data_IF_503459631470
#
_entry.id   IF_503459631470
#
_cell.length_a   1.000
_cell.length_b   1.000
_cell.length_c   1.000
_cell.angle_alpha   90.00
_cell.angle_beta   90.00
_cell.angle_gamma   90.00
#
_symmetry.space_group_name_H-M   'P 1'
#
loop_
_entity.id
_entity.type
_entity.pdbx_description
1 polymer ?
#
# COMPACT_ATOMS: atom_id res chain seq x y z
N UNK A 1 1.66 -18.44 -10.13
CA UNK A 1 1.08 -17.44 -9.90
C UNK A 1 1.70 -15.98 -10.22
N UNK A 2 2.64 -15.54 -9.27
CA UNK A 2 3.77 -14.68 -9.42
C UNK A 2 4.41 -14.55 -10.57
N UNK A 3 5.04 -15.86 -10.72
CA UNK A 3 6.48 -15.90 -11.53
C UNK A 3 5.57 -15.99 -13.13
N UNK A 4 4.64 -16.82 -13.47
CA UNK A 4 3.40 -16.69 -14.51
C UNK A 4 3.14 -14.90 -15.00
N UNK A 5 3.02 -14.55 -14.25
CA UNK A 5 2.44 -13.05 -14.37
C UNK A 5 3.54 -12.03 -14.58
N UNK A 6 4.80 -12.22 -13.63
CA UNK A 6 5.75 -11.23 -14.01
C UNK A 6 6.67 -12.03 -15.21
N UNK A 7 6.68 -13.03 -15.78
CA UNK A 7 7.49 -12.95 -16.68
C UNK A 7 6.37 -12.45 -18.21
N UNK A 8 5.48 -13.06 -17.86
CA UNK A 8 4.42 -12.37 -19.03
C UNK A 8 4.28 -10.85 -19.03
N UNK A 9 4.41 -9.98 -17.94
CA UNK A 9 4.76 -8.65 -17.98
C UNK A 9 6.07 -8.26 -18.26
N UNK A 10 6.93 -8.42 -18.17
CA UNK A 10 8.29 -8.67 -18.68
C UNK A 10 8.62 -8.84 -20.17
N UNK A 11 8.40 -9.82 -20.79
CA UNK A 11 8.30 -9.82 -22.25
C UNK A 11 7.50 -9.28 -23.16
N UNK A 12 6.24 -8.69 -22.37
CA UNK A 12 5.82 -7.79 -23.42
C UNK A 12 6.33 -6.09 -22.76
N UNK A 13 6.40 -5.67 -21.86
CA UNK A 13 7.12 -4.61 -21.67
C UNK A 13 8.62 -4.40 -22.57
N UNK A 14 9.40 -5.53 -22.63
CA UNK A 14 10.60 -5.01 -23.12
C UNK A 14 10.15 -5.50 -25.11
N UNK A 15 9.41 -6.19 -25.53
CA UNK A 15 8.81 -5.85 -27.15
C UNK A 15 8.45 -4.11 -27.37
N UNK A 16 7.51 -3.86 -26.33
CA UNK A 16 7.12 -2.29 -26.00
C UNK A 16 8.05 -1.48 -25.97
N UNK A 17 8.85 -1.72 -25.33
CA UNK A 17 9.85 -0.48 -25.35
C UNK A 17 11.01 -0.69 -26.38
N UNK A 18 11.32 -1.87 -26.96
CA UNK A 18 11.76 -1.80 -28.35
C UNK A 18 10.93 -0.50 -29.72
N UNK A 19 9.85 -1.00 -29.40
CA UNK A 19 9.00 -0.83 -30.12
C UNK A 19 8.97 1.05 -29.83
N UNK A 20 8.99 1.41 -28.88
CA UNK A 20 9.14 2.59 -28.26
C UNK A 20 10.25 3.22 -28.89
N UNK A 21 11.48 2.79 -29.16
CA UNK A 21 12.94 3.13 -29.55
C UNK A 21 12.83 3.01 -31.19
N UNK A 22 11.70 2.43 -31.66
CA UNK A 22 12.04 2.72 -33.22
C UNK A 22 10.91 3.90 -33.76
N UNK A 23 11.63 5.26 -34.63
CA UNK A 23 11.19 5.94 -35.13
C UNK A 23 10.10 6.19 -35.38
N UNK A 24 9.16 5.15 -35.08
CA UNK A 24 7.95 5.22 -36.46
C UNK A 24 6.67 6.23 -34.59
N UNK A 25 6.51 7.51 -35.36
CA UNK A 25 5.36 8.14 -34.96
C UNK A 25 4.39 7.56 -34.22
N UNK A 26 3.58 6.72 -34.45
CA UNK A 26 2.62 5.73 -33.94
C UNK A 26 2.83 5.60 -32.47
N UNK A 27 4.04 5.28 -32.30
CA UNK A 27 5.04 5.03 -30.65
C UNK A 27 4.82 5.86 -30.12
N UNK A 28 4.30 7.36 -30.28
CA UNK A 28 4.51 8.65 -29.48
C UNK A 28 3.40 8.55 -28.96
N UNK A 29 2.03 8.33 -29.58
CA UNK A 29 0.75 8.26 -29.41
C UNK A 29 0.29 8.28 -27.63
N UNK A 30 -0.27 8.97 -26.81
CA UNK A 30 -1.25 8.67 -25.76
C UNK A 30 -1.74 7.65 -25.42
N UNK A 31 -2.21 6.68 -26.44
CA UNK A 31 -2.53 5.44 -26.61
C UNK A 31 -1.53 4.21 -26.53
N UNK A 32 -0.83 4.64 -27.24
CA UNK A 32 0.47 3.69 -26.93
C UNK A 32 1.22 4.32 -25.22
N UNK A 33 1.22 5.03 -25.18
CA UNK A 33 1.88 4.99 -23.48
C UNK A 33 0.82 4.95 -23.07
N UNK A 34 -0.45 4.47 -22.91
CA UNK A 34 -1.48 3.78 -22.21
C UNK A 34 -1.29 1.95 -22.10
N UNK A 35 -0.94 2.10 -23.33
CA UNK A 35 -0.50 0.32 -23.58
C UNK A 35 0.62 0.10 -22.58
N UNK A 36 1.46 0.41 -22.31
CA UNK A 36 2.66 0.56 -21.54
C UNK A 36 2.59 0.65 -19.97
N UNK A 37 1.52 1.67 -19.71
CA UNK A 37 1.34 1.61 -18.34
C UNK A 37 0.26 0.70 -17.77
N UNK A 38 -0.75 0.14 -18.79
CA UNK A 38 -1.05 -1.03 -18.55
C UNK A 38 -0.39 -2.22 -18.15
N UNK A 39 0.68 -2.66 -18.80
CA UNK A 39 1.99 -3.53 -18.52
C UNK A 39 2.29 -3.34 -17.31
N UNK A 40 2.54 -2.35 -16.48
CA UNK A 40 2.93 -1.72 -15.63
C UNK A 40 2.29 -2.02 -14.55
N UNK A 41 1.06 -1.70 -14.78
CA UNK A 41 -0.07 -2.11 -13.44
C UNK A 41 -0.27 -3.59 -13.86
N UNK A 42 -0.14 -4.45 -14.21
CA UNK A 42 0.15 -6.06 -14.06
C UNK A 42 1.17 -6.36 -13.34
N UNK A 43 2.62 -5.62 -13.30
CA UNK A 43 3.31 -5.83 -12.19
C UNK A 43 3.52 -5.01 -10.99
N UNK A 44 2.42 -4.59 -10.62
CA UNK A 44 2.49 -3.82 -9.54
C UNK A 44 1.36 -4.18 -9.10
N UNK A 45 0.29 -5.05 -9.67
CA UNK A 45 -0.95 -5.39 -9.02
C UNK A 45 -2.45 -4.11 -9.23
N UNK A 46 -2.22 -3.04 -10.03
CA UNK A 46 -3.25 -2.24 -9.63
C UNK A 46 -4.21 -3.09 -10.76
N UNK A 47 -5.51 -2.39 -10.14
CA UNK A 47 -6.73 -2.59 -10.87
C UNK A 47 -7.24 -2.42 -12.66
N UNK A 48 -7.29 -3.42 -13.49
CA UNK A 48 -8.00 -5.07 -13.23
C UNK A 48 -7.52 -6.03 -12.41
N UNK A 49 -6.32 -5.96 -12.37
CA UNK A 49 -4.51 -6.78 -12.49
C UNK A 49 -4.45 -7.26 -10.82
N UNK A 50 -5.54 -6.85 -10.08
CA UNK A 50 -5.26 -7.30 -8.67
C UNK A 50 -5.29 -8.30 -7.84
N UNK A 51 -6.36 -9.01 -8.69
CA UNK A 51 -6.63 -10.49 -8.29
C UNK A 51 -5.05 -11.44 -7.96
N UNK A 52 -3.82 -11.31 -8.76
CA UNK A 52 -2.91 -12.05 -8.66
C UNK A 52 -2.32 -11.71 -7.42
N UNK A 53 -2.19 -10.16 -7.24
CA UNK A 53 -1.59 -10.38 -5.54
C UNK A 53 -2.06 -10.81 -4.25
N UNK A 54 -3.68 -10.21 -4.71
CA UNK A 54 -4.45 -10.92 -3.44
C UNK A 54 -4.55 -12.49 -3.39
N UNK A 55 -4.81 -12.86 -4.14
CA UNK A 55 -4.13 -14.11 -3.60
C UNK A 55 -2.62 -15.08 -3.26
N UNK A 56 -2.08 -14.63 -4.44
CA UNK A 56 -0.73 -14.56 -3.52
C UNK A 56 0.03 -14.19 -1.87
N UNK A 57 -0.86 -13.18 -1.78
CA UNK A 57 -0.43 -13.11 0.04
C UNK A 57 -1.23 -13.90 0.84
N UNK A 58 -2.24 -14.51 0.49
CA UNK A 58 -2.81 -15.56 1.42
C UNK A 58 -1.94 -16.64 1.52
N UNK A 59 -1.06 -16.98 0.87
CA UNK A 59 -0.44 -18.34 0.45
C UNK A 59 1.48 -18.11 1.17
N UNK A 60 1.28 -16.41 0.97
CA UNK A 60 3.03 -16.68 1.21
C UNK A 60 3.17 -16.14 2.62
N UNK A 61 4.12 -16.58 3.05
CA UNK A 61 4.77 -16.12 4.58
C UNK A 61 5.35 -14.77 4.71
N UNK A 62 4.75 -14.08 6.22
CA UNK A 62 5.29 -12.87 6.59
C UNK A 62 6.47 -12.29 6.09
N UNK A 63 7.37 -12.93 5.66
CA UNK A 63 8.86 -12.61 5.44
C UNK A 63 8.59 -12.25 3.66
N UNK A 64 8.24 -13.07 3.22
CA UNK A 64 7.94 -13.14 1.96
C UNK A 64 6.86 -11.86 0.84
N UNK A 65 5.70 -11.62 2.16
CA UNK A 65 4.64 -10.52 2.12
C UNK A 65 5.32 -8.84 2.24
N UNK A 66 6.54 -9.29 3.20
CA UNK A 66 7.46 -7.43 3.50
C UNK A 66 8.19 -7.26 2.10
N UNK A 67 8.97 -8.55 1.27
CA UNK A 67 9.38 -8.09 0.44
C UNK A 67 8.73 -8.30 -1.06
N UNK A 68 7.85 -8.52 -0.95
CA UNK A 68 6.98 -8.35 -2.22
C UNK A 68 6.16 -6.84 -2.10
N UNK A 69 5.94 -6.50 -0.96
CA UNK A 69 5.09 -5.22 -0.34
C UNK A 69 6.51 -4.02 -0.97
N UNK A 70 7.16 -4.16 -0.52
CA UNK A 70 8.54 -3.08 -0.17
C UNK A 70 9.45 -3.21 -1.85
N UNK A 71 10.90 -4.13 -1.74
CA UNK A 71 11.73 -3.76 -2.96
C UNK A 71 11.27 -4.14 -3.89
N UNK A 72 10.61 -5.35 -4.53
CA UNK A 72 9.94 -5.86 -5.54
C UNK A 72 8.93 -4.34 -6.36
N UNK A 73 8.40 -3.95 -5.18
CA UNK A 73 7.74 -3.09 -5.88
C UNK A 73 7.77 -1.48 -6.49
N UNK A 74 8.76 -0.92 -5.42
CA UNK A 74 9.19 0.54 -5.81
C UNK A 74 10.13 0.65 -7.09
N UNK A 75 10.66 -0.68 -7.59
CA UNK A 75 11.17 -0.63 -8.64
C UNK A 75 10.54 -0.51 -10.46
N UNK A 76 8.99 -1.22 -10.14
CA UNK A 76 8.42 -0.75 -11.34
C UNK A 76 7.93 -0.24 -11.21
N UNK A 77 7.34 0.86 -9.84
CA UNK A 77 6.62 1.96 -9.72
C UNK A 77 7.99 3.51 -10.88
N UNK A 78 9.27 2.76 -9.94
CA UNK A 78 9.88 4.13 -10.98
C UNK A 78 10.19 4.03 -12.18
N UNK A 79 10.14 2.72 -12.88
CA UNK A 79 10.32 2.26 -14.50
C UNK A 79 9.16 2.82 -14.96
N UNK A 80 8.17 2.60 -14.43
CA UNK A 80 6.82 3.30 -15.07
C UNK A 80 6.71 4.77 -14.99
N UNK A 81 6.91 5.92 -13.52
CA UNK A 81 6.91 7.16 -14.27
C UNK A 81 8.36 7.48 -14.90
N UNK A 82 9.33 7.00 -15.27
CA UNK A 82 10.48 7.55 -15.87
C UNK A 82 10.45 7.16 -17.23
N UNK A 83 9.45 5.47 -17.36
CA UNK A 83 9.25 5.21 -18.75
C UNK A 83 7.64 5.91 -19.85
N UNK A 84 6.32 6.26 -18.80
CA UNK A 84 5.55 7.27 -19.13
C UNK A 84 5.15 8.25 -18.68
N UNK A 85 4.53 9.03 -19.36
CA UNK A 85 3.79 10.33 -18.62
C UNK A 85 2.65 10.16 -18.65
N UNK A 86 2.77 10.87 -17.23
CA UNK A 86 0.97 10.80 -17.24
C UNK A 86 0.15 12.04 -17.46
N UNK A 87 -0.66 11.56 -18.29
CA UNK A 87 -2.02 12.31 -18.94
C UNK A 87 -2.81 12.59 -18.01
N UNK A 88 -3.98 13.33 -17.90
CA UNK A 88 -5.32 13.27 -17.16
C UNK A 88 -6.22 12.37 -17.42
N UNK A 89 -5.94 11.43 -18.29
CA UNK A 89 -6.66 9.93 -18.52
C UNK A 89 -6.11 9.02 -18.21
N UNK A 90 -5.04 9.10 -17.55
CA UNK A 90 -3.85 7.64 -16.67
C UNK A 90 -4.35 8.01 -15.25
N UNK A 91 -4.35 9.80 -15.08
CA UNK A 91 -4.63 10.02 -13.86
C UNK A 91 -6.05 9.56 -13.29
N UNK A 92 -7.16 9.66 -13.89
CA UNK A 92 -8.10 9.56 -13.68
C UNK A 92 -8.17 8.15 -13.42
N UNK A 93 -8.22 7.05 -14.89
CA UNK A 93 -7.81 5.65 -14.79
C UNK A 93 -7.29 5.57 -12.70
N UNK A 94 -5.95 5.83 -12.42
CA UNK A 94 -4.97 5.50 -11.35
C UNK A 94 -6.49 5.88 -10.13
N UNK A 95 -7.06 6.97 -9.96
CA UNK A 95 -7.93 7.16 -8.95
C UNK A 95 -9.17 6.83 -8.82
N UNK A 96 -9.83 6.36 -9.93
CA UNK A 96 -11.06 5.77 -10.00
C UNK A 96 -10.47 3.97 -9.70
N UNK A 97 -9.63 3.27 -9.93
CA UNK A 97 -8.39 2.31 -9.74
C UNK A 97 -8.29 2.22 -8.34
N UNK A 98 -7.95 2.94 -7.40
CA UNK A 98 -8.25 2.92 -6.43
C UNK A 98 -9.48 3.16 -5.63
N UNK A 99 -10.43 4.04 -5.93
CA UNK A 99 -11.50 3.80 -5.57
C UNK A 99 -12.51 1.83 -5.42
N UNK A 100 -11.72 1.37 -6.57
CA UNK A 100 -12.57 0.24 -7.01
C UNK A 100 -11.45 -0.70 -5.54
N UNK A 101 -10.69 -0.37 -5.87
CA UNK A 101 -9.87 -1.46 -4.41
C UNK A 101 -10.05 -1.07 -3.23
N UNK A 102 -10.69 0.21 -3.07
CA UNK A 102 -11.06 0.64 -1.59
C UNK A 102 -12.79 -0.20 -1.13
N UNK A 103 -13.59 -0.12 -2.08
CA UNK A 103 -14.59 -1.03 -2.23
C UNK A 103 -14.15 -2.55 -2.07
N UNK A 104 -13.24 -2.69 -2.81
CA UNK A 104 -12.71 -4.56 -2.80
C UNK A 104 -12.37 -5.27 -1.85
N UNK A 105 -11.71 -4.11 -0.61
CA UNK A 105 -11.35 -4.55 0.12
C UNK A 105 -12.27 -4.81 1.45
N UNK A 106 -13.90 -4.50 1.55
CA UNK A 106 -14.37 -4.38 2.12
C UNK A 106 -15.38 -6.03 2.00
N UNK A 107 -14.69 -6.80 1.09
CA UNK A 107 -15.49 -8.06 0.83
C UNK A 107 -14.28 -9.10 1.91
N UNK A 108 -12.81 -8.65 1.76
CA UNK A 108 -12.17 -9.22 2.53
C UNK A 108 -11.91 -9.40 4.35
N UNK A 109 -12.00 -11.18 4.75
CA UNK A 109 -11.81 -10.89 6.25
C UNK A 109 -10.57 -11.25 6.51
N UNK A 110 -9.99 -12.03 5.87
CA UNK A 110 -8.82 -11.87 6.53
C UNK A 110 -7.57 -10.87 6.29
N UNK A 111 -6.40 -10.98 6.93
CA UNK A 111 -5.82 -10.18 7.27
C UNK A 111 -4.54 -9.53 6.13
N UNK A 112 -4.26 -11.05 5.76
CA UNK A 112 -3.43 -11.15 4.32
C UNK A 112 -4.16 -10.61 3.18
N UNK A 113 -5.44 -10.62 3.23
CA UNK A 113 -6.17 -10.29 1.82
C UNK A 113 -6.02 -8.85 2.10
N UNK A 114 -6.58 -7.98 3.48
CA UNK A 114 -6.65 -6.26 3.67
C UNK A 114 -5.43 -6.06 3.49
N UNK A 115 -3.92 -6.92 3.92
CA UNK A 115 -2.61 -6.28 3.54
C UNK A 115 -2.09 -6.12 2.16
N UNK A 116 -2.85 -7.20 0.98
CA UNK A 116 -2.04 -7.69 -0.12
C UNK A 116 -2.74 -5.92 -0.57
N UNK A 117 -4.33 -5.93 -0.97
CA UNK A 117 -5.41 -4.45 -1.23
C UNK A 117 -4.75 -3.12 -0.54
N UNK A 118 -4.13 -3.12 0.68
CA UNK A 118 -3.78 -1.97 1.37
C UNK A 118 -2.42 -1.70 0.77
N UNK A 119 -1.62 -2.75 0.22
CA UNK A 119 -0.30 -2.00 -0.90
C UNK A 119 -0.76 -1.46 -2.52
N UNK A 120 -1.70 -2.52 -2.79
CA UNK A 120 -2.58 -1.69 -4.20
C UNK A 120 -2.82 -0.44 -4.34
N UNK A 121 -3.49 -0.37 -2.95
CA UNK A 121 -3.88 0.90 -2.55
C UNK A 121 -2.43 2.15 -2.33
N UNK A 122 -1.23 1.92 -1.52
CA UNK A 122 -0.85 2.59 -2.06
C UNK A 122 0.26 3.41 -2.81
N UNK A 123 0.03 2.12 -3.76
CA UNK A 123 0.75 2.34 -4.77
C UNK A 123 0.57 3.53 -6.09
N UNK A 124 -1.09 3.88 -5.73
CA UNK A 124 -1.36 4.93 -6.36
C UNK A 124 -0.35 6.09 -5.88
N UNK A 125 -0.33 6.73 -4.63
CA UNK A 125 0.15 7.30 -3.93
C UNK A 125 1.34 7.51 -4.35
N UNK A 126 2.53 6.17 -4.22
CA UNK A 126 4.00 5.94 -4.56
C UNK A 126 3.84 6.49 -6.26
N UNK A 127 3.14 6.36 -6.98
CA UNK A 127 3.03 6.87 -8.34
C UNK A 127 2.98 8.43 -8.59
N UNK A 128 1.96 8.73 -7.80
CA UNK A 128 1.92 10.30 -7.74
C UNK A 128 2.96 11.33 -7.36
N UNK A 129 3.28 10.63 -5.89
CA UNK A 129 4.37 11.62 -5.78
C UNK A 129 5.53 11.59 -6.01
N UNK A 130 5.82 10.09 -6.83
CA UNK A 130 7.32 10.32 -7.83
C UNK A 130 7.14 11.18 -8.86
N UNK A 131 5.57 11.32 -9.49
CA UNK A 131 5.44 12.05 -10.89
C UNK A 131 5.65 13.75 -9.93
N UNK A 132 4.87 13.77 -9.09
CA UNK A 132 4.79 15.78 -8.57
C UNK A 132 6.57 15.89 -7.81
N UNK A 133 6.77 15.20 -6.92
CA UNK A 133 8.35 15.23 -6.51
C UNK A 133 8.75 14.27 -5.52
N UNK A 134 10.15 13.93 -6.43
CA UNK A 134 11.50 12.54 -6.18
C UNK A 134 11.66 12.71 -4.48
N UNK A 135 11.98 14.02 -3.84
CA UNK A 135 12.18 13.79 -2.58
C UNK A 135 10.98 13.52 -1.78
N UNK A 136 9.45 14.15 -1.59
CA UNK A 136 8.70 13.69 -1.14
C UNK A 136 8.85 11.94 -1.28
N UNK A 137 8.43 11.67 -2.34
CA UNK A 137 8.16 10.16 -2.67
C UNK A 137 9.64 9.37 -2.09
N UNK A 138 11.02 9.77 -2.08
CA UNK A 138 11.64 8.69 -1.27
C UNK A 138 11.63 8.98 0.36
N UNK A 139 11.09 10.16 1.18
CA UNK A 139 10.71 10.09 2.62
C UNK A 139 9.41 9.51 2.43
N UNK A 140 8.49 8.99 2.18
CA UNK A 140 7.55 8.53 2.21
C UNK A 140 7.48 6.80 1.99
N UNK A 141 8.78 6.23 1.11
CA UNK A 141 9.10 5.05 1.12
C UNK A 141 9.31 4.76 2.20
N UNK A 142 10.55 5.50 2.76
CA UNK A 142 11.20 5.77 4.20
C UNK A 142 10.27 4.91 5.24
N UNK A 143 9.48 5.86 5.63
CA UNK A 143 8.66 5.93 6.50
C UNK A 143 7.27 4.70 5.85
N UNK A 144 7.21 4.52 4.69
CA UNK A 144 6.19 2.86 4.60
C UNK A 144 6.91 1.70 4.98
N UNK A 145 8.04 1.75 5.02
CA UNK A 145 9.06 0.14 4.98
C UNK A 145 9.41 0.86 6.29
N UNK A 146 9.66 1.37 7.51
CA UNK A 146 10.02 1.75 8.38
C UNK A 146 8.70 1.04 9.29
N UNK A 147 7.42 1.68 9.11
CA UNK A 147 5.65 1.22 9.16
C UNK A 147 5.72 -0.58 9.23
N UNK A 148 5.93 -0.84 7.96
CA UNK A 148 5.37 -1.72 7.43
C UNK A 148 6.30 -3.42 7.87
N UNK A 149 7.41 -2.35 8.08
CA UNK A 149 8.62 -3.74 8.65
C UNK A 149 8.14 -3.53 10.18
N UNK A 150 7.98 -2.95 11.07
CA UNK A 150 7.24 -3.23 12.03
C UNK A 150 5.72 -4.05 12.69
N UNK A 151 5.42 -3.92 11.36
CA UNK A 151 3.76 -4.59 11.24
C UNK A 151 4.04 -5.73 11.03
N UNK A 152 4.78 -6.34 9.94
CA UNK A 152 5.22 -7.28 9.89
C UNK A 152 5.87 -8.51 10.75
N UNK A 153 6.87 -7.96 11.17
CA UNK A 153 7.63 -8.14 12.17
C UNK A 153 7.05 -8.47 13.64
N UNK A 154 5.77 -8.17 13.82
CA UNK A 154 4.88 -8.13 15.32
C UNK A 154 3.72 -9.53 14.52
N UNK A 155 3.56 -9.24 13.51
CA UNK A 155 2.53 -10.25 12.62
C UNK A 155 3.32 -11.86 12.75
N UNK A 156 4.72 -11.59 12.39
CA UNK A 156 5.20 -13.06 12.34
C UNK A 156 6.06 -13.68 13.84
N UNK A 157 6.15 -12.71 14.50
CA UNK A 157 6.40 -13.52 16.14
C UNK A 157 4.99 -13.83 16.72
N UNK A 158 4.01 -13.64 16.52
CA UNK A 158 2.98 -13.57 16.98
C UNK A 158 1.94 -14.85 16.45
N UNK A 159 2.55 -15.31 15.30
CA UNK A 159 1.80 -16.31 14.78
C UNK A 159 0.93 -16.25 13.47
N UNK A 160 0.37 -14.89 13.97
CA UNK A 160 -1.20 -14.35 13.43
C UNK A 160 -1.11 -14.82 11.90
N UNK A 161 -1.55 -15.51 11.75
CA UNK A 161 -1.71 -16.23 9.90
C UNK A 161 -2.95 -15.71 9.31
N UNK A 162 -4.12 -16.26 10.22
CA UNK A 162 -5.39 -15.65 9.04
C UNK A 162 -6.14 -14.84 11.20
N UNK A 163 -7.42 -14.75 10.83
CA UNK A 163 -8.40 -14.14 12.52
C UNK A 163 -8.33 -15.02 13.62
N UNK A 164 -7.18 -16.00 13.80
CA UNK A 164 -7.23 -16.44 14.72
C UNK A 164 -6.32 -15.65 15.62
N UNK A 165 -7.11 -15.26 16.35
CA UNK A 165 -6.16 -14.44 17.33
C UNK A 165 -6.33 -14.88 18.80
N UNK A 166 -6.42 -16.47 19.08
CA UNK A 166 -7.04 -17.02 20.06
C UNK A 166 -5.74 -17.00 21.39
N UNK A 167 -4.81 -16.69 21.00
CA UNK A 167 -3.31 -16.77 21.76
C UNK A 167 -2.63 -15.22 21.97
N UNK A 168 -3.68 -14.18 21.74
CA UNK A 168 -3.00 -12.87 22.08
C UNK A 168 -2.97 -12.19 23.11
N UNK A 169 -1.91 -12.33 23.89
CA UNK A 169 -2.29 -11.61 25.49
C UNK A 169 -2.48 -9.78 24.99
N UNK A 170 -3.46 -9.39 26.27
CA UNK A 170 -3.97 -7.85 25.80
C UNK A 170 -2.84 -7.00 25.55
N UNK A 171 -1.49 -6.99 26.32
CA UNK A 171 -0.46 -5.99 25.24
C UNK A 171 0.09 -6.18 24.28
N UNK A 172 -0.05 -7.32 23.85
CA UNK A 172 0.31 -7.92 22.26
C UNK A 172 -1.02 -7.40 21.62
N UNK A 173 -2.12 -7.49 22.09
CA UNK A 173 -3.58 -6.95 21.24
C UNK A 173 -2.97 -5.02 21.14
N UNK A 174 -3.08 -4.53 22.20
CA UNK A 174 -2.64 -3.13 22.08
C UNK A 174 -1.45 -2.52 21.20
N UNK A 175 -0.34 -3.36 21.09
CA UNK A 175 0.51 -3.43 19.75
C UNK A 175 0.09 -3.38 19.20
N UNK A 176 -0.63 -4.53 18.66
CA UNK A 176 -1.15 -5.17 17.13
C UNK A 176 -2.18 -3.52 16.51
N UNK A 177 -3.44 -3.11 17.50
CA UNK A 177 -3.80 -1.66 17.45
C UNK A 177 -3.45 -0.44 16.99
N UNK A 178 -1.86 -0.27 18.42
CA UNK A 178 -1.18 1.08 17.57
C UNK A 178 -0.42 0.66 16.37
N UNK A 179 0.19 -0.59 15.97
CA UNK A 179 0.81 -0.56 14.78
C UNK A 179 -0.30 -0.85 13.34
N UNK A 180 -1.35 -0.80 13.22
CA UNK A 180 -2.62 -1.06 12.57
C UNK A 180 -2.86 0.38 12.36
N UNK A 181 -3.03 0.96 13.54
CA UNK A 181 -3.42 2.42 13.43
C UNK A 181 -2.62 3.08 12.67
N UNK A 182 -0.72 2.99 13.17
CA UNK A 182 0.24 3.82 12.51
C UNK A 182 0.42 3.72 11.14
N UNK A 183 -0.15 1.91 10.65
CA UNK A 183 -0.04 1.86 9.07
C UNK A 183 -1.52 2.71 8.46
N UNK A 184 -2.52 2.63 9.25
CA UNK A 184 -3.78 3.04 8.54
C UNK A 184 -3.69 4.14 8.14
N UNK A 185 -2.99 5.03 8.77
CA UNK A 185 -2.75 6.84 7.79
C UNK A 185 -3.61 7.53 9.07
N UNK A 186 -4.19 7.29 10.16
CA UNK A 186 -4.99 7.92 10.34
C UNK A 186 -4.39 9.63 11.10
N UNK A 187 -4.87 10.37 11.19
CA UNK A 187 -5.04 11.66 11.04
C UNK A 187 -3.86 12.47 12.02
N UNK A 188 -3.79 12.14 13.30
CA UNK A 188 -3.03 11.67 14.26
C UNK A 188 -1.32 11.30 13.85
N UNK A 189 -1.29 10.69 12.88
CA UNK A 189 -0.11 9.88 12.81
C UNK A 189 0.91 10.58 11.32
N UNK A 190 2.34 10.62 11.60
CA UNK A 190 3.06 10.91 10.61
C UNK A 190 3.35 10.33 9.08
N UNK A 191 2.37 9.25 8.95
CA UNK A 191 2.20 8.21 7.75
C UNK A 191 0.96 9.54 7.19
N UNK A 192 -0.19 10.11 8.21
CA UNK A 192 -0.85 11.15 7.23
C UNK A 192 -0.42 12.18 6.59
N UNK A 193 0.85 12.32 7.53
CA UNK A 193 1.43 13.93 7.21
C UNK A 193 1.98 13.87 5.78
N UNK A 194 2.23 12.74 5.32
CA UNK A 194 2.93 12.81 3.92
C UNK A 194 1.51 12.86 2.77
N UNK A 195 0.41 11.64 3.50
CA UNK A 195 -0.56 12.05 1.97
C UNK A 195 -1.14 13.37 2.31
N UNK A 196 -1.01 14.05 3.08
CA UNK A 196 -1.48 15.66 3.82
C UNK A 196 -0.51 16.80 2.56
N UNK A 197 0.79 16.37 2.24
CA UNK A 197 1.82 17.00 1.88
C UNK A 197 1.55 16.57 0.01
N UNK A 198 1.09 15.41 -0.23
CA UNK A 198 0.37 15.30 -1.19
C UNK A 198 -0.76 16.06 -2.08
N UNK A 199 -2.01 16.67 -0.74
CA UNK A 199 -2.45 17.16 -1.70
C UNK A 199 -1.95 18.19 -1.37
N UNK A 200 -1.59 18.96 -0.84
CA UNK A 200 -0.87 20.00 -0.77
C UNK A 200 -0.59 20.61 -1.79
N UNK A 201 0.72 19.82 -2.65
CA UNK A 201 1.45 20.09 -3.66
C UNK A 201 0.21 19.28 -4.95
N UNK A 202 -0.76 18.71 -4.82
CA UNK A 202 -1.56 18.84 -6.04
C UNK A 202 -2.71 19.97 -6.00
N UNK A 203 -3.30 20.47 -5.20
CA UNK A 203 -3.63 21.73 -4.80
C UNK A 203 -2.69 22.72 -5.11
N UNK A 204 -1.78 22.97 -4.57
CA UNK A 204 -0.70 24.01 -5.75
C UNK A 204 -0.64 24.31 -6.98
N UNK A 205 -0.62 22.59 -7.89
CA UNK A 205 -0.68 22.54 -8.89
C UNK A 205 -2.19 22.62 -9.55
N UNK A 206 -2.92 23.62 -9.20
CA UNK A 206 -4.85 23.72 -9.59
C UNK A 206 -4.97 22.40 -10.12
N UNK A 207 -4.66 20.95 -9.95
CA UNK A 207 -4.77 20.19 -10.43
C UNK A 207 -6.61 19.84 -10.02
N UNK A 208 -7.48 19.59 -10.93
CA UNK A 208 -8.79 19.21 -10.81
C UNK A 208 -9.61 19.32 -9.31
N UNK A 209 -9.87 19.69 -8.82
CA UNK A 209 -11.14 19.76 -7.10
C UNK A 209 -11.57 18.38 -7.74
N UNK A 210 -11.88 17.74 -8.32
CA UNK A 210 -12.87 16.96 -8.25
C UNK A 210 -11.65 15.59 -8.23
N UNK A 211 -10.76 15.39 -8.62
CA UNK A 211 -9.86 14.23 -8.18
C UNK A 211 -9.86 14.34 -7.26
N UNK A 212 -9.44 15.37 -6.47
CA UNK A 212 -8.40 15.57 -4.63
C UNK A 212 -9.37 14.97 -4.22
N UNK A 213 -10.90 15.57 -3.95
CA UNK A 213 -12.37 15.33 -3.46
C UNK A 213 -12.32 13.46 -3.49
N UNK A 214 -12.43 12.54 -4.94
CA UNK A 214 -12.55 11.00 -4.97
C UNK A 214 -10.69 10.70 -4.38
N UNK A 215 -9.76 11.27 -4.39
CA UNK A 215 -8.73 10.25 -3.49
C UNK A 215 -9.40 10.54 -2.52
N UNK A 216 -9.32 11.11 -1.63
CA UNK A 216 -9.89 11.53 -0.38
C UNK A 216 -10.91 10.92 0.25
N UNK A 217 -11.88 10.65 -0.76
CA UNK A 217 -13.06 9.22 -0.54
C UNK A 217 -12.85 8.24 -0.34
N UNK A 218 -11.57 7.90 -1.02
CA UNK A 218 -11.13 6.60 -1.51
C UNK A 218 -10.12 6.42 0.08
N UNK A 219 -9.45 7.05 0.66
CA UNK A 219 -8.62 6.96 1.57
C UNK A 219 -9.68 7.14 2.58
N UNK A 220 -10.39 7.48 2.78
CA UNK A 220 -11.59 7.52 4.08
C UNK A 220 -12.16 5.81 4.23
N UNK A 221 -12.59 5.41 2.98
CA UNK A 221 -12.88 4.35 2.42
C UNK A 221 -12.11 3.43 3.27
N UNK A 222 -10.26 3.44 2.68
CA UNK A 222 -9.38 2.59 3.58
C UNK A 222 -9.06 2.01 4.98
N UNK A 223 -9.32 3.26 4.96
CA UNK A 223 -9.53 3.85 6.65
C UNK A 223 -10.40 2.95 7.23
N UNK A 224 -11.66 3.09 6.77
CA UNK A 224 -12.79 2.28 7.32
C UNK A 224 -12.59 0.50 7.66
N UNK A 225 -11.89 0.22 6.31
CA UNK A 225 -12.17 -1.00 6.28
C UNK A 225 -10.50 -1.77 7.39
N UNK A 226 -10.01 -0.74 7.98
CA UNK A 226 -9.09 -1.08 8.69
C UNK A 226 -9.65 -0.86 9.75
N UNK A 227 -10.41 -0.46 10.55
CA UNK A 227 -11.42 -0.30 11.70
C UNK A 227 -12.07 -1.12 11.59
N UNK A 228 -13.00 -1.64 10.44
CA UNK A 228 -13.53 -2.84 10.74
C UNK A 228 -12.91 -4.24 11.06
N UNK A 229 -11.34 -4.62 10.49
CA UNK A 229 -10.56 -5.58 11.21
C UNK A 229 -10.68 -5.02 12.87
N UNK A 230 -9.90 -4.05 13.02
CA UNK A 230 -9.66 -3.66 14.42
C UNK A 230 -10.80 -3.89 15.61
N UNK A 231 -12.11 -3.26 15.47
CA UNK A 231 -13.46 -3.49 15.86
C UNK A 231 -13.56 -4.99 16.01
N UNK A 232 -13.75 -5.82 14.85
CA UNK A 232 -14.14 -7.66 14.69
C UNK A 232 -12.95 -8.26 15.83
N UNK A 233 -11.69 -7.66 15.62
CA UNK A 233 -10.55 -8.18 16.68
C UNK A 233 -10.70 -8.09 17.94
N UNK A 234 -11.37 -6.81 18.30
CA UNK A 234 -11.80 -6.16 20.01
C UNK A 234 -12.52 -7.35 20.24
N UNK A 235 -14.09 -7.68 19.42
CA UNK A 235 -14.92 -8.33 19.79
C UNK A 235 -14.78 -9.54 20.25
N UNK A 236 -14.23 -10.31 19.24
CA UNK A 236 -13.40 -12.21 19.55
C UNK A 236 -11.91 -11.89 20.50
N UNK A 237 -11.96 -11.00 21.86
CA UNK A 237 -11.00 -11.33 22.80
C UNK A 237 -11.48 -11.93 23.86
N UNK A 238 -11.21 -13.03 24.23
CA UNK A 238 -11.48 -13.40 25.45
C UNK A 238 -10.38 -12.84 26.18
N UNK A 239 -10.45 -12.40 27.18
CA UNK A 239 -9.68 -11.54 28.37
C UNK A 239 -8.84 -12.09 28.82
N UNK A 240 -8.35 -13.83 28.49
CA UNK A 240 -7.25 -14.43 29.38
C UNK A 240 -6.48 -13.80 30.19
N UNK A 241 -6.89 -14.06 31.54
CA UNK A 241 -5.89 -13.30 32.75
C UNK A 241 -4.73 -14.19 32.85
N UNK A 242 -3.91 -13.65 32.16
CA UNK A 242 -2.56 -14.40 32.10
C UNK A 242 -1.38 -13.05 32.33
N UNK A 243 -0.76 -12.69 33.55
CA UNK A 243 0.18 -12.12 33.67
C UNK A 243 1.69 -12.49 33.19
N UNK A 244 2.59 -11.98 31.83
CA UNK A 244 3.59 -12.25 31.77
C UNK A 244 4.14 -10.87 31.37
N UNK A 245 5.52 -10.23 31.86
CA UNK A 245 6.27 -9.54 32.07
C UNK A 245 7.39 -9.30 30.83
N UNK A 246 7.46 -10.14 29.58
CA UNK A 246 7.67 -10.22 28.30
C UNK A 246 7.47 -9.51 27.12
N UNK A 247 5.80 -9.26 27.62
CA UNK A 247 4.93 -8.58 27.05
C UNK A 247 4.85 -7.08 26.79
N UNK A 248 6.07 -6.15 27.89
CA UNK A 248 6.35 -4.92 28.03
C UNK A 248 6.95 -4.40 27.22
N UNK A 249 7.63 -5.32 26.77
CA UNK A 249 8.97 -4.98 25.83
C UNK A 249 8.12 -4.61 24.74
N UNK A 250 7.31 -5.29 24.12
CA UNK A 250 6.62 -4.67 22.66
C UNK A 250 5.76 -3.98 22.62
N UNK A 251 5.50 -3.66 24.17
CA UNK A 251 4.39 -2.44 23.94
C UNK A 251 5.43 -0.93 23.85
N UNK A 252 6.51 -1.16 25.03
CA UNK A 252 7.23 -0.18 24.88
C UNK A 252 7.93 -0.10 23.02
N UNK A 253 8.10 -1.28 22.51
CA UNK A 253 8.82 -0.67 21.23
C UNK A 253 7.67 -0.24 20.14
N UNK A 254 6.36 -0.42 20.84
CA UNK A 254 5.27 0.36 19.54
C UNK A 254 4.88 1.69 20.19
N UNK A 255 5.14 2.17 21.63
CA UNK A 255 5.00 3.25 21.99
C UNK A 255 6.50 4.10 21.57
N UNK A 256 7.85 3.53 21.45
CA UNK A 256 8.96 3.83 20.77
C UNK A 256 8.60 4.31 19.73
N UNK A 257 7.82 3.37 19.09
CA UNK A 257 7.87 3.84 17.01
C UNK A 257 6.46 5.03 17.00
N UNK A 258 5.59 5.34 18.14
CA UNK A 258 4.65 6.50 17.97
C UNK A 258 5.57 7.61 18.60
N UNK A 259 6.56 7.13 19.47
CA UNK A 259 7.39 8.77 19.74
C UNK A 259 8.31 8.99 19.02
N UNK A 260 8.88 8.35 18.55
CA UNK A 260 9.97 8.77 17.49
C UNK A 260 9.30 9.15 15.97
N UNK A 261 8.23 8.54 16.02
CA UNK A 261 7.52 9.18 14.79
C UNK A 261 6.00 10.49 15.31
N UNK A 262 6.28 11.09 16.63
CA UNK A 262 5.25 12.30 16.83
C UNK A 262 6.40 13.60 16.91
N UNK A 263 7.87 12.87 17.47
CA UNK A 263 9.18 13.96 17.85
C UNK A 263 9.33 13.90 16.21
N UNK A 264 8.89 15.76 16.00
CA UNK A 264 9.79 16.48 14.85
C UNK A 264 8.06 16.37 13.95
N UNK A 265 7.19 16.81 14.51
CA UNK A 265 6.58 17.87 13.43
C UNK A 265 6.66 18.95 14.12
#
# INVERSE_FOLDING_TARGET
IYYIVSVISSIFLFLFIIMYLSSLDFTKSDQFNFLIQMLFFLKIGIFPFHFWMIYSYEMMNWKQIFLMSTLIKFIPIYMFVSLTYINLWSLTYLVMSNLFIAFYTNKFYSLKKLLACSTIFNSMYFILLLNLNKTAFIIFIIIYVINYYMLISFLNKSNIHNLNYSFVNEYQFYTFMILMINYSSLPILLTFVIKWNLINMMVSLKTFNWILFIILFSSMMMIWNYLIILKNLFMKMNFYKNNFMDDKKYFAYSLFALTLMSANV
#
